data_IF_780681651530
#
_entry.id   IF_780681651530
#
_cell.length_a   1.000
_cell.length_b   1.000
_cell.length_c   1.000
_cell.angle_alpha   90.00
_cell.angle_beta   90.00
_cell.angle_gamma   90.00
#
_symmetry.space_group_name_H-M   'P 1'
#
loop_
_entity.id
_entity.type
_entity.pdbx_description
1 polymer ?
#
# COMPACT_ATOMS: atom_id res chain seq x y z
N UNK A 1 5.81 8.91 -8.96
CA UNK A 1 6.23 8.63 -7.27
C UNK A 1 6.45 7.64 -7.22
N UNK A 2 7.42 6.79 -6.12
CA UNK A 2 8.15 5.79 -6.23
C UNK A 2 6.88 4.41 -5.99
N UNK A 3 5.42 4.82 -5.11
CA UNK A 3 4.70 4.60 -4.70
C UNK A 3 3.99 4.01 -5.78
N UNK A 4 3.65 4.84 -7.07
CA UNK A 4 2.49 5.21 -8.06
C UNK A 4 3.07 3.42 -9.01
N UNK A 5 4.63 4.29 -9.04
CA UNK A 5 4.96 3.68 -10.11
C UNK A 5 5.14 2.26 -9.43
N UNK A 6 5.61 1.14 -8.23
CA UNK A 6 5.50 0.44 -7.59
C UNK A 6 3.76 -0.62 -7.41
N UNK A 7 3.02 0.84 -7.25
CA UNK A 7 1.56 0.31 -7.50
C UNK A 7 0.87 -0.17 -9.09
N UNK A 8 1.64 0.83 -10.08
CA UNK A 8 1.36 0.33 -11.96
C UNK A 8 2.11 -1.07 -11.62
N UNK A 9 3.18 -1.71 -11.42
CA UNK A 9 3.82 -2.28 -11.86
C UNK A 9 2.89 -3.89 -11.07
N UNK A 10 2.70 -3.51 -9.77
CA UNK A 10 2.15 -4.58 -9.16
C UNK A 10 0.79 -5.19 -9.86
N UNK A 11 -0.09 -4.21 -9.83
CA UNK A 11 -1.34 -4.69 -10.71
C UNK A 11 -0.93 -4.86 -12.40
N UNK A 12 0.06 -4.43 -13.09
CA UNK A 12 0.41 -5.48 -14.52
C UNK A 12 1.02 -6.74 -14.29
N UNK A 13 2.13 -6.32 -13.71
CA UNK A 13 2.75 -8.16 -13.36
C UNK A 13 2.23 -9.01 -12.88
N UNK A 14 1.72 -8.99 -11.48
CA UNK A 14 0.76 -9.46 -10.78
C UNK A 14 -0.66 -10.17 -10.72
N UNK A 15 -1.16 -9.08 -11.52
CA UNK A 15 -2.52 -9.01 -11.07
C UNK A 15 -2.92 -9.25 -12.83
N UNK A 16 -2.18 -8.85 -13.74
CA UNK A 16 -2.61 -8.37 -15.31
C UNK A 16 -3.62 -7.45 -15.24
N UNK A 17 -3.23 -6.55 -14.63
CA UNK A 17 -4.53 -5.43 -14.73
C UNK A 17 -3.68 -4.24 -15.58
N UNK A 18 -4.22 -4.10 -16.35
CA UNK A 18 -3.76 -2.70 -17.43
C UNK A 18 -4.40 -1.75 -16.47
N UNK A 19 -3.82 -0.63 -16.03
CA UNK A 19 -4.26 0.69 -15.50
C UNK A 19 -3.99 2.11 -16.52
N UNK A 20 -4.92 3.06 -16.31
CA UNK A 20 -4.85 4.48 -16.96
C UNK A 20 -4.33 5.01 -16.30
N UNK A 21 -3.64 5.98 -16.01
CA UNK A 21 -2.61 6.76 -14.91
C UNK A 21 -3.35 7.79 -14.80
N UNK A 22 -4.42 8.38 -15.87
CA UNK A 22 -5.38 9.19 -15.50
C UNK A 22 -7.04 8.91 -14.45
N UNK A 23 -6.83 7.13 -14.25
CA UNK A 23 -8.08 7.53 -13.27
C UNK A 23 -7.25 7.01 -11.98
N UNK A 24 -6.07 7.06 -11.90
CA UNK A 24 -5.87 7.19 -10.33
C UNK A 24 -6.02 7.83 -9.35
N UNK A 25 -6.68 7.66 -8.03
CA UNK A 25 -6.47 8.86 -7.08
C UNK A 25 -5.43 8.61 -6.46
N UNK A 26 -4.87 9.48 -5.64
CA UNK A 26 -3.70 9.18 -4.96
C UNK A 26 -4.01 9.78 -3.24
N UNK A 27 -3.26 9.69 -2.05
CA UNK A 27 -4.06 10.68 -0.92
C UNK A 27 -2.93 9.63 0.07
N UNK A 28 -2.51 11.03 0.98
CA UNK A 28 -1.67 10.32 2.06
C UNK A 28 -1.88 10.59 2.95
N UNK A 29 -2.15 9.90 4.23
CA UNK A 29 -2.30 10.58 4.95
C UNK A 29 -1.65 9.62 6.09
N UNK A 30 -1.39 10.43 7.64
CA UNK A 30 -0.48 9.63 8.85
C UNK A 30 -1.29 9.32 9.79
N UNK A 31 -1.14 7.54 10.11
CA UNK A 31 -1.98 7.07 10.59
C UNK A 31 -1.32 6.23 11.48
N UNK A 32 -1.69 6.28 12.88
CA UNK A 32 -1.04 5.99 13.87
C UNK A 32 -1.26 4.28 13.97
N UNK A 33 -0.62 3.30 14.63
CA UNK A 33 -0.57 1.77 14.30
C UNK A 33 -1.40 0.87 15.04
N UNK A 34 -2.39 1.63 16.34
CA UNK A 34 -3.65 1.43 16.79
C UNK A 34 -4.86 2.18 15.68
N UNK A 35 -4.57 2.60 15.04
CA UNK A 35 -5.86 3.38 14.03
C UNK A 35 -6.04 2.14 12.82
N UNK A 36 -4.61 1.35 12.68
CA UNK A 36 -4.76 0.48 11.46
C UNK A 36 -6.03 -1.03 11.83
N UNK A 37 -6.80 -1.17 10.93
CA UNK A 37 -7.89 -2.42 11.31
C UNK A 37 -7.13 -3.59 10.79
N UNK A 38 -6.99 -4.44 11.73
CA UNK A 38 -6.26 -5.75 11.79
C UNK A 38 -6.65 -6.95 10.75
N UNK A 39 -7.90 -6.35 10.13
CA UNK A 39 -8.66 -7.40 8.72
C UNK A 39 -7.78 -6.76 7.60
N UNK A 40 -6.83 -5.36 7.89
CA UNK A 40 -6.32 -4.92 6.65
C UNK A 40 -5.01 -4.99 6.67
N UNK A 41 -4.40 -5.23 7.71
CA UNK A 41 -2.96 -5.41 7.88
C UNK A 41 -2.52 -6.36 9.79
N UNK A 42 -2.39 -7.46 9.64
CA UNK A 42 -2.35 -8.25 10.69
C UNK A 42 -0.89 -7.49 11.83
N UNK A 43 -1.32 -7.11 13.47
CA UNK A 43 -0.64 -6.92 13.89
C UNK A 43 0.69 -7.12 14.50
N UNK A 44 0.97 -8.69 13.93
CA UNK A 44 2.41 -9.27 13.75
C UNK A 44 3.62 -8.39 12.84
N UNK A 45 2.75 -7.85 11.54
CA UNK A 45 3.11 -7.08 10.51
C UNK A 45 3.52 -5.90 11.06
N UNK A 46 3.24 -5.18 12.00
CA UNK A 46 3.08 -3.84 12.53
C UNK A 46 3.97 -3.62 13.47
N UNK A 47 4.54 -5.01 14.31
CA UNK A 47 5.34 -4.88 15.73
C UNK A 47 6.94 -4.60 15.32
N UNK A 48 7.45 -3.06 16.05
CA UNK A 48 8.47 -3.11 15.84
C UNK A 48 8.51 -1.90 14.77
N UNK A 49 7.60 -1.33 14.46
CA UNK A 49 7.76 -0.07 13.62
C UNK A 49 7.29 1.26 14.19
N UNK A 50 7.60 2.56 14.05
CA UNK A 50 6.92 3.60 14.23
C UNK A 50 6.27 3.51 14.62
N UNK A 51 5.63 4.33 16.21
CA UNK A 51 4.70 4.41 16.15
C UNK A 51 2.96 5.23 15.42
N UNK A 52 3.67 5.71 14.66
CA UNK A 52 3.17 6.33 13.25
C UNK A 52 3.78 6.21 11.71
N UNK A 53 2.93 6.36 10.98
CA UNK A 53 3.52 6.02 9.82
C UNK A 53 2.93 6.83 8.41
N UNK A 54 3.79 7.43 7.76
CA UNK A 54 2.51 7.87 6.29
C UNK A 54 1.88 7.14 5.73
N UNK A 55 0.88 6.62 5.27
CA UNK A 55 0.26 5.47 4.49
C UNK A 55 -0.19 6.86 3.09
N UNK A 56 0.83 6.38 2.04
CA UNK A 56 0.24 7.08 0.87
C UNK A 56 -0.44 5.42 0.17
N UNK A 57 -1.41 5.96 -0.32
CA UNK A 57 -2.54 5.14 -0.76
C UNK A 57 -3.44 5.79 -2.51
N UNK A 58 -2.94 4.68 -3.26
CA UNK A 58 -3.59 4.84 -4.47
C UNK A 58 -4.83 4.01 -5.18
N UNK A 59 -5.53 4.49 -5.32
CA UNK A 59 -6.97 3.61 -5.86
C UNK A 59 -7.16 3.70 -7.25
N UNK A 60 -7.48 2.26 -8.07
CA UNK A 60 -8.17 2.78 -9.36
C UNK A 60 -9.39 1.44 -9.60
N UNK A 61 -10.31 2.55 -9.90
CA UNK A 61 -11.38 1.19 -10.28
C UNK A 61 -11.63 1.00 -11.55
N UNK A 62 -11.44 -0.58 -11.59
CA UNK A 62 -11.01 -0.78 -13.45
C UNK A 62 -12.65 -0.21 -14.15
N UNK A 63 -12.68 -0.88 -15.36
CA UNK A 63 -13.82 -1.12 -16.02
C UNK A 63 -14.91 -2.10 -15.59
N UNK A 64 -14.79 -3.12 -14.78
CA UNK A 64 -15.41 -3.97 -14.35
C UNK A 64 -16.05 -3.75 -12.89
N UNK A 65 -15.96 -2.64 -12.57
CA UNK A 65 -16.16 -1.80 -11.35
C UNK A 65 -14.91 -2.86 -10.11
N UNK A 66 -14.71 -3.22 -10.00
CA UNK A 66 -13.58 -4.19 -9.62
C UNK A 66 -12.47 -2.60 -8.72
N UNK A 67 -12.27 -2.42 -7.41
CA UNK A 67 -11.83 -1.44 -6.97
C UNK A 67 -10.46 -2.05 -6.56
N UNK A 68 -9.18 -1.20 -7.22
CA UNK A 68 -7.40 -1.78 -6.54
C UNK A 68 -7.53 -0.53 -5.71
N UNK A 69 -6.63 -0.97 -4.50
CA UNK A 69 -6.37 -0.18 -3.45
C UNK A 69 -4.49 -0.50 -3.28
N UNK A 70 -3.70 0.18 -3.89
CA UNK A 70 -2.07 0.22 -3.33
C UNK A 70 -1.95 0.93 -2.04
N UNK A 71 -1.61 0.63 -1.17
CA UNK A 71 -0.96 1.39 0.35
C UNK A 71 0.53 1.17 0.31
N UNK A 72 1.37 2.02 0.56
CA UNK A 72 2.60 2.70 1.13
C UNK A 72 2.73 2.87 2.70
N UNK A 73 3.05 2.25 3.49
CA UNK A 73 3.73 2.22 4.79
C UNK A 73 4.85 2.75 4.75
N UNK A 74 4.75 4.68 5.58
CA UNK A 74 6.49 4.87 5.22
C UNK A 74 6.78 5.94 6.00
N UNK A 75 8.55 5.47 6.90
CA UNK A 75 8.58 6.07 7.27
C UNK A 75 8.01 7.95 7.31
N UNK A 76 8.11 8.43 8.33
CA UNK A 76 7.86 10.03 8.35
C UNK A 76 9.11 10.79 7.96
N UNK A 77 9.87 10.22 8.76
CA UNK A 77 11.62 10.77 8.71
C UNK A 77 12.48 10.66 7.72
N UNK A 78 12.67 9.25 7.52
CA UNK A 78 13.35 8.75 6.60
C UNK A 78 13.27 8.50 5.51
N UNK A 79 11.65 8.43 4.98
CA UNK A 79 10.93 8.10 3.79
C UNK A 79 10.92 6.47 3.42
N UNK A 80 11.97 5.85 4.23
CA UNK A 80 11.23 4.74 4.15
C UNK A 80 10.34 3.31 4.14
N UNK A 81 10.14 2.72 3.12
CA UNK A 81 9.43 1.83 3.08
C UNK A 81 9.07 0.81 4.17
N UNK A 82 8.02 0.26 5.29
CA UNK A 82 8.08 -0.42 5.72
C UNK A 82 6.78 -1.68 5.22
N UNK A 83 5.95 -0.92 4.93
CA UNK A 83 5.17 -2.33 4.14
C UNK A 83 4.22 -2.12 2.75
N UNK A 84 4.05 -2.83 2.06
CA UNK A 84 3.24 -2.82 0.85
C UNK A 84 1.95 -3.84 0.78
N UNK A 85 0.88 -2.77 0.86
CA UNK A 85 -0.63 -3.77 0.43
C UNK A 85 -1.73 -3.60 -0.61
N UNK A 86 -1.86 -4.78 -1.09
CA UNK A 86 -2.78 -4.47 -2.49
C UNK A 86 -4.07 -5.19 -1.75
N UNK A 87 -5.29 -4.17 -2.18
CA UNK A 87 -7.02 -4.48 -1.81
C UNK A 87 -7.55 -4.44 -2.93
N UNK A 88 -8.18 -5.71 -3.15
CA UNK A 88 -9.16 -5.99 -4.18
C UNK A 88 -10.62 -5.86 -3.65
N UNK A 89 -11.47 -5.50 -4.03
CA UNK A 89 -12.36 -4.56 -3.62
C UNK A 89 -12.99 -4.75 -1.67
N UNK A 90 -12.59 -3.96 -1.18
CA UNK A 90 -11.61 -4.11 0.34
C UNK A 90 -11.08 -5.18 0.65
N UNK A 91 -10.42 -6.06 0.04
CA UNK A 91 -10.09 -7.36 0.51
C UNK A 91 -8.44 -7.33 0.14
N UNK A 92 -7.47 -7.78 1.06
CA UNK A 92 -6.35 -7.59 0.86
C UNK A 92 -5.99 -9.08 0.24
N UNK A 93 -4.94 -8.68 -1.00
CA UNK A 93 -4.99 -9.88 -1.67
C UNK A 93 -2.55 -9.69 -2.18
N UNK A 94 -2.63 -8.84 -1.49
CA UNK A 94 -1.18 -8.33 -1.18
C UNK A 94 -0.76 -8.14 0.10
N UNK A 95 -0.02 -8.44 0.75
CA UNK A 95 0.75 -8.08 2.18
C UNK A 95 2.02 -8.49 2.61
N UNK A 96 2.91 -7.01 2.55
CA UNK A 96 4.57 -7.38 2.07
C UNK A 96 5.40 -6.44 3.37
N UNK A 97 6.28 -7.17 4.26
CA UNK A 97 7.09 -6.65 5.21
C UNK A 97 8.28 -6.30 4.49
N UNK A 98 8.68 -4.75 4.15
CA UNK A 98 9.71 -4.91 3.22
C UNK A 98 11.08 -5.17 4.28
N UNK A 99 11.64 -5.87 4.47
CA UNK A 99 12.77 -6.08 5.23
C UNK A 99 14.20 -5.27 4.87
N UNK A 100 14.87 -4.39 5.88
CA UNK A 100 16.11 -3.49 5.50
C UNK A 100 16.87 -4.86 5.03
N UNK A 101 17.57 -4.66 3.70
CA UNK A 101 18.57 -5.30 3.48
C UNK A 101 20.20 -4.53 4.39
N UNK A 102 20.15 -5.65 5.45
CA UNK A 102 21.44 -5.59 6.23
C UNK A 102 22.42 -5.47 5.59
N UNK A 103 22.86 -3.92 4.94
CA UNK A 103 24.10 -3.84 4.51
C UNK A 103 25.37 -3.93 5.39
#
# INVERSE_FOLDING_TARGET
MKELDWFLKMLEDEFQVAVDLNQISYEGNELYLDEIDESLIPFEMLEGLPKSLLFETMMFESEEQIEWIGMVAIDLETREWYLQVILKDGVPVLRKRIEKENG
#
